data_IF_005146243337
#
_entry.id   IF_005146243337
#
_cell.length_a   1.000
_cell.length_b   1.000
_cell.length_c   1.000
_cell.angle_alpha   90.00
_cell.angle_beta   90.00
_cell.angle_gamma   90.00
#
_symmetry.space_group_name_H-M   'P 1'
#
loop_
_entity.id
_entity.type
_entity.pdbx_description
1 polymer ?
#
# COMPACT_ATOMS: atom_id res chain seq x y z
N UNK A 1 -20.26 -0.78 13.71
CA UNK A 1 -19.68 -1.71 12.95
C UNK A 1 -18.61 -1.03 11.98
N UNK A 2 -17.40 -1.07 11.92
CA UNK A 2 -16.53 -0.27 11.46
C UNK A 2 -16.51 -0.93 9.71
N UNK A 3 -16.44 -0.12 9.11
CA UNK A 3 -16.06 -0.77 7.33
C UNK A 3 -14.69 -0.75 7.55
N UNK A 4 -14.40 -2.41 6.99
CA UNK A 4 -13.05 -2.76 7.01
C UNK A 4 -12.52 -2.00 5.37
N UNK A 5 -11.22 -1.77 5.02
CA UNK A 5 -10.56 -1.41 3.52
C UNK A 5 -10.59 -2.89 3.21
N UNK A 6 -10.30 -3.86 3.91
CA UNK A 6 -10.73 -4.92 3.05
C UNK A 6 -12.10 -5.34 2.51
N UNK A 7 -13.28 -4.73 2.50
CA UNK A 7 -14.56 -4.48 1.72
C UNK A 7 -14.48 -4.49 0.87
N UNK A 8 -13.16 -3.24 -0.18
CA UNK A 8 -13.33 -2.65 -0.96
C UNK A 8 -12.14 -2.89 -2.28
N UNK A 9 -11.61 -4.20 -1.29
CA UNK A 9 -11.27 -5.07 -1.98
C UNK A 9 -10.94 -5.56 -3.24
N UNK A 10 -12.73 -6.05 -2.87
CA UNK A 10 -13.39 -6.90 -4.49
C UNK A 10 -13.67 -5.67 -5.23
N UNK A 11 -13.36 -5.02 -5.42
CA UNK A 11 -13.34 -3.41 -5.89
C UNK A 11 -12.51 -3.44 -7.25
N UNK A 12 -11.22 -4.26 -7.03
CA UNK A 12 -10.10 -4.43 -7.68
C UNK A 12 -9.90 -5.60 -8.20
N UNK A 13 -10.67 -6.73 -8.52
CA UNK A 13 -11.15 -7.75 -8.91
C UNK A 13 -12.59 -6.93 -10.40
N UNK A 14 -12.68 -5.64 -10.34
CA UNK A 14 -13.59 -5.59 -11.48
C UNK A 14 -12.25 -5.13 -12.34
N UNK A 15 -11.66 -5.37 -13.62
CA UNK A 15 -10.71 -4.55 -14.11
C UNK A 15 -11.22 -3.23 -15.22
N UNK A 16 -12.73 -3.55 -15.41
CA UNK A 16 -13.13 -2.71 -16.72
C UNK A 16 -13.78 -1.27 -15.27
N UNK A 17 -13.63 -1.76 -14.20
CA UNK A 17 -14.50 -0.10 -13.61
C UNK A 17 -13.43 1.09 -13.70
N UNK A 18 -14.67 1.89 -13.77
CA UNK A 18 -13.91 3.15 -14.40
C UNK A 18 -14.72 4.50 -14.14
N UNK A 19 -15.68 3.83 -13.05
CA UNK A 19 -16.38 4.95 -12.20
C UNK A 19 -16.93 4.54 -10.85
N UNK A 20 -16.68 5.40 -9.59
CA UNK A 20 -16.79 4.63 -8.34
C UNK A 20 -17.48 6.24 -7.64
N UNK A 21 -18.40 5.41 -6.99
CA UNK A 21 -18.68 6.76 -5.84
C UNK A 21 -19.05 6.25 -4.39
N UNK A 22 -17.83 6.30 -3.44
CA UNK A 22 -18.42 6.19 -2.13
C UNK A 22 -18.26 7.41 -1.12
N UNK A 23 -18.74 8.26 -1.20
CA UNK A 23 -19.03 9.57 -0.45
C UNK A 23 -20.01 9.27 0.33
N UNK A 24 -19.91 9.68 1.32
CA UNK A 24 -20.54 9.08 2.55
C UNK A 24 -20.57 7.79 3.42
N UNK A 25 -19.53 7.13 2.39
CA UNK A 25 -19.60 5.64 3.28
C UNK A 25 -18.47 5.20 4.15
N UNK A 26 -18.47 4.87 5.27
CA UNK A 26 -17.97 4.43 6.07
C UNK A 26 -16.23 4.33 5.68
N UNK A 27 -16.07 3.52 4.74
CA UNK A 27 -14.42 2.92 4.35
C UNK A 27 -13.78 4.30 3.52
N UNK A 28 -14.96 5.25 3.34
CA UNK A 28 -13.83 6.98 2.73
C UNK A 28 -13.89 7.94 3.62
N UNK A 29 -14.68 7.58 4.59
CA UNK A 29 -14.24 8.40 6.10
C UNK A 29 -14.52 8.16 7.26
N UNK A 30 -13.85 9.03 7.85
CA UNK A 30 -14.02 8.16 9.86
C UNK A 30 -15.26 8.99 9.98
N UNK A 31 -14.90 8.55 11.62
CA UNK A 31 -17.05 8.82 11.79
C UNK A 31 -17.67 11.10 12.22
N UNK A 32 -16.26 11.52 11.81
CA UNK A 32 -16.75 13.10 11.80
C UNK A 32 -16.85 13.20 10.34
N UNK A 33 -16.83 12.43 9.19
CA UNK A 33 -17.17 12.45 7.98
C UNK A 33 -15.90 13.03 7.40
N UNK A 34 -14.46 13.07 7.86
CA UNK A 34 -13.28 13.59 7.14
C UNK A 34 -13.03 12.01 6.28
N UNK A 35 -12.42 12.57 5.00
CA UNK A 35 -11.40 11.47 4.02
C UNK A 35 -10.55 11.31 4.65
N UNK A 36 -10.19 9.28 4.80
CA UNK A 36 -9.14 9.20 4.99
C UNK A 36 -8.00 9.35 3.82
N UNK A 37 -7.12 9.51 4.66
CA UNK A 37 -5.57 10.29 4.15
C UNK A 37 -5.03 9.53 2.61
N UNK A 38 -5.88 8.21 2.43
CA UNK A 38 -5.01 7.36 1.06
C UNK A 38 -5.83 6.42 1.10
N UNK A 39 -7.39 7.21 1.37
CA UNK A 39 -8.58 5.96 0.80
C UNK A 39 -8.94 6.35 -1.25
N UNK A 40 -8.19 7.25 -1.40
CA UNK A 40 -8.04 7.52 -2.93
C UNK A 40 -6.91 7.13 -3.52
N UNK A 41 -5.64 6.77 -3.02
CA UNK A 41 -5.24 6.30 -3.66
C UNK A 41 -4.72 4.19 -3.47
N UNK A 42 -5.11 3.78 -2.43
CA UNK A 42 -5.88 2.88 -2.34
C UNK A 42 -6.98 2.09 -3.71
N UNK A 43 -7.82 3.16 -3.86
CA UNK A 43 -8.74 2.63 -5.12
C UNK A 43 -8.04 2.94 -6.53
N UNK A 44 -7.35 3.90 -6.77
CA UNK A 44 -6.46 4.11 -7.63
C UNK A 44 -5.48 2.75 -8.00
N UNK A 45 -5.12 2.29 -6.74
CA UNK A 45 -4.04 0.97 -6.40
C UNK A 45 -4.73 -0.33 -7.12
N UNK A 46 -5.98 -0.29 -6.49
CA UNK A 46 -7.16 -1.51 -7.03
C UNK A 46 -7.58 -1.35 -8.35
N UNK A 47 -7.70 -0.25 -8.51
CA UNK A 47 -8.71 -0.11 -9.65
C UNK A 47 -8.41 0.53 -10.95
N UNK A 48 -7.04 0.30 -11.62
CA UNK A 48 -6.23 0.78 -12.69
C UNK A 48 -6.80 1.70 -13.57
N UNK A 49 -8.03 0.95 -13.97
CA UNK A 49 -8.86 1.86 -14.88
C UNK A 49 -9.69 2.88 -14.81
N UNK A 50 -10.17 2.95 -13.24
CA UNK A 50 -10.79 4.18 -12.58
C UNK A 50 -10.75 5.71 -13.13
N UNK A 51 -11.72 6.40 -14.11
CA UNK A 51 -11.04 7.58 -14.19
C UNK A 51 -11.85 8.61 -13.36
N UNK A 52 -12.99 7.74 -12.39
CA UNK A 52 -14.01 8.70 -11.44
C UNK A 52 -13.89 8.09 -10.21
N UNK A 53 -13.81 9.08 -9.49
CA UNK A 53 -13.63 8.78 -8.27
C UNK A 53 -14.41 9.67 -7.40
N UNK A 54 -15.44 9.52 -6.58
CA UNK A 54 -16.43 10.42 -5.78
C UNK A 54 -16.95 12.08 -6.58
N UNK A 55 -17.79 11.10 -8.02
CA UNK A 55 -17.61 12.65 -9.16
C UNK A 55 -16.32 13.43 -9.73
N UNK A 56 -15.19 13.01 -8.80
CA UNK A 56 -13.80 13.55 -9.06
C UNK A 56 -13.56 12.90 -10.25
N UNK A 57 -12.57 13.45 -11.21
CA UNK A 57 -12.35 12.94 -12.74
C UNK A 57 -10.34 13.05 -11.99
N UNK A 58 -10.11 11.50 -12.01
CA UNK A 58 -8.88 10.91 -12.06
C UNK A 58 -7.99 11.39 -12.67
N UNK A 59 -7.18 12.58 -12.53
CA UNK A 59 -6.12 13.29 -13.40
C UNK A 59 -4.90 11.99 -13.67
N UNK A 60 -4.42 12.32 -14.77
CA UNK A 60 -3.30 12.04 -15.16
C UNK A 60 -2.06 12.07 -13.78
N UNK A 61 -2.10 13.38 -13.67
CA UNK A 61 -0.91 13.90 -12.53
C UNK A 61 -1.07 13.45 -11.14
N UNK A 62 -2.30 13.38 -10.64
CA UNK A 62 -2.66 12.45 -9.72
C UNK A 62 -2.03 10.62 -9.72
N UNK A 63 -2.30 10.24 -10.76
CA UNK A 63 -1.72 8.91 -11.01
C UNK A 63 -0.58 8.59 -10.71
N UNK A 64 -0.17 9.68 -11.49
CA UNK A 64 1.74 9.73 -11.89
C UNK A 64 2.63 9.48 -10.51
N UNK A 65 1.78 10.77 -9.65
CA UNK A 65 2.23 11.18 -8.06
C UNK A 65 2.07 9.85 -7.82
N UNK A 66 1.03 8.93 -7.45
CA UNK A 66 0.76 7.47 -7.01
C UNK A 66 1.75 6.37 -7.07
N UNK A 67 2.09 6.45 -8.52
CA UNK A 67 2.84 5.62 -9.37
C UNK A 67 4.25 5.80 -8.61
N UNK A 68 4.74 7.26 -9.21
CA UNK A 68 5.77 7.71 -8.24
C UNK A 68 6.42 7.20 -6.40
N UNK A 69 5.32 7.69 -5.81
CA UNK A 69 5.09 6.93 -4.15
C UNK A 69 5.33 5.82 -4.14
N UNK A 70 4.49 4.77 -4.69
CA UNK A 70 4.29 3.28 -5.05
C UNK A 70 5.58 2.83 -5.07
N UNK A 71 7.28 3.48 -6.44
CA UNK A 71 7.76 2.90 -7.11
C UNK A 71 9.25 3.50 -5.76
N UNK A 72 8.57 4.80 -5.42
CA UNK A 72 9.60 5.37 -4.04
C UNK A 72 9.87 4.24 -2.70
N UNK A 73 8.49 3.83 -2.82
CA UNK A 73 8.23 2.91 -1.29
C UNK A 73 8.69 1.60 -1.60
N UNK A 74 8.67 0.90 -2.71
CA UNK A 74 9.03 -0.21 -2.75
C UNK A 74 10.77 -0.52 -3.01
N UNK A 75 11.26 0.66 -3.62
CA UNK A 75 12.55 0.64 -3.64
C UNK A 75 13.00 0.94 -1.82
N UNK A 76 12.52 1.28 -1.39
CA UNK A 76 12.83 1.55 -0.03
C UNK A 76 12.92 0.51 0.70
N UNK A 77 12.03 -0.22 -0.19
CA UNK A 77 11.12 -1.65 1.07
C UNK A 77 12.61 -2.46 0.92
N UNK A 78 13.07 -2.50 -0.45
CA UNK A 78 14.03 -3.50 -0.66
C UNK A 78 15.68 -3.00 -0.07
N UNK A 79 15.62 -1.74 0.18
CA UNK A 79 16.58 -1.25 0.35
C UNK A 79 16.73 -2.26 2.54
N UNK A 80 15.66 -1.95 3.09
CA UNK A 80 15.12 -2.28 4.41
C UNK A 80 15.32 -3.86 4.48
N UNK A 81 14.93 -5.12 3.72
CA UNK A 81 15.10 -6.28 3.05
C UNK A 81 16.53 -6.35 2.93
N UNK A 82 17.54 -6.14 2.38
CA UNK A 82 18.80 -6.22 2.31
C UNK A 82 19.62 -5.76 3.60
N UNK A 83 19.54 -5.08 4.38
CA UNK A 83 19.64 -4.61 5.79
C UNK A 83 19.30 -6.01 6.44
N UNK A 84 18.18 -6.25 6.48
CA UNK A 84 17.65 -7.17 7.58
C UNK A 84 18.24 -8.44 7.34
N UNK A 85 18.57 -9.08 5.57
CA UNK A 85 19.42 -10.02 4.98
C UNK A 85 21.06 -9.99 5.91
N UNK A 86 21.53 -9.20 5.68
CA UNK A 86 22.91 -9.08 6.19
C UNK A 86 22.74 -8.40 7.88
N UNK A 87 22.18 -8.53 8.50
CA UNK A 87 22.31 -8.82 9.90
C UNK A 87 22.31 -10.30 10.02
N UNK A 88 20.96 -10.58 9.40
CA UNK A 88 20.81 -12.28 10.26
C UNK A 88 22.42 -12.76 9.40
N UNK A 89 22.70 -12.63 8.26
CA UNK A 89 23.69 -13.63 7.86
C UNK A 89 25.41 -12.95 9.12
N UNK A 90 24.98 -11.77 9.42
CA UNK A 90 25.95 -11.74 10.19
C UNK A 90 26.18 -12.15 11.72
N UNK A 91 24.60 -11.95 12.40
CA UNK A 91 23.75 -13.05 13.50
C UNK A 91 24.64 -14.42 13.22
N UNK A 92 23.85 -15.12 12.40
CA UNK A 92 24.75 -16.72 12.05
C UNK A 92 26.10 -16.80 12.03
N UNK A 93 27.03 -15.44 11.56
CA UNK A 93 28.12 -16.10 11.58
C UNK A 93 28.93 -15.88 12.69
N UNK A 94 28.46 -14.83 13.40
CA UNK A 94 28.81 -14.82 14.84
C UNK A 94 28.32 -15.60 15.94
N UNK A 95 27.39 -16.50 15.83
CA UNK A 95 26.95 -17.71 16.27
C UNK A 95 28.06 -18.74 16.12
N UNK A 96 28.32 -19.15 14.32
CA UNK A 96 29.15 -19.83 14.27
C UNK A 96 31.02 -19.83 14.57
N UNK A 97 31.05 -18.61 14.79
CA UNK A 97 31.76 -18.53 15.45
C UNK A 97 32.70 -18.57 16.82
N UNK A 98 31.53 -18.48 18.06
CA UNK A 98 30.83 -18.59 19.48
C UNK A 98 30.95 -19.87 19.93
N UNK A 99 30.47 -20.75 18.79
CA UNK A 99 30.86 -22.18 19.06
C UNK A 99 32.04 -23.20 18.63
N UNK A 100 33.14 -22.07 17.92
CA UNK A 100 34.09 -23.54 17.24
C UNK A 100 35.35 -22.82 18.77
N UNK A 101 34.96 -22.63 19.73
CA UNK A 101 36.12 -22.72 21.04
C UNK A 101 36.38 -23.37 22.01
N UNK A 102 35.37 -24.26 21.74
CA UNK A 102 35.39 -25.97 23.39
C UNK A 102 35.63 -27.13 22.34
N UNK A 103 37.07 -27.20 22.49
CA UNK A 103 37.51 -28.36 22.32
C UNK A 103 39.19 -28.37 22.24
#
# INVERSE_FOLDING_TARGET
RAADMSDIRALGELPQLTEVALDGNPVAQDENGVPWPHYRGLLLELCPRLQQLDLKAVGGEERQQLAVAIQRMAASQERVDLINQVKTEWALNMEHRRGGQDL
#
